data_IF_426538556885
#
_entry.id   IF_426538556885
#
_cell.length_a   1.000
_cell.length_b   1.000
_cell.length_c   1.000
_cell.angle_alpha   90.00
_cell.angle_beta   90.00
_cell.angle_gamma   90.00
#
_symmetry.space_group_name_H-M   'P 1'
#
loop_
_entity.id
_entity.type
_entity.pdbx_description
1 polymer ?
#
# COMPACT_ATOMS: atom_id res chain seq x y z
N UNK A 1 13.04 6.82 22.53
CA UNK A 1 13.20 6.24 23.92
C UNK A 1 14.50 5.60 23.64
N UNK A 2 15.37 5.83 25.03
CA UNK A 2 16.55 4.70 24.92
C UNK A 2 16.37 3.75 25.55
N UNK A 3 16.32 2.16 25.20
CA UNK A 3 16.08 0.97 25.81
C UNK A 3 17.05 0.79 27.21
N UNK A 4 16.73 1.05 28.60
CA UNK A 4 17.94 1.02 29.74
C UNK A 4 18.91 -0.20 29.74
N UNK A 5 18.09 -1.11 29.49
CA UNK A 5 19.29 -2.17 30.17
C UNK A 5 20.10 -2.48 29.37
N UNK A 6 20.47 -2.28 28.20
CA UNK A 6 21.39 -2.82 27.32
C UNK A 6 22.69 -1.79 26.93
N UNK A 7 22.45 -0.52 27.45
CA UNK A 7 23.31 0.68 27.57
C UNK A 7 23.76 1.16 28.73
N UNK A 8 23.65 0.73 29.84
CA UNK A 8 23.69 1.18 31.14
C UNK A 8 25.03 0.71 31.82
N UNK A 9 25.66 -0.57 30.89
CA UNK A 9 27.30 -0.47 30.83
C UNK A 9 28.19 0.12 30.00
N UNK A 10 29.05 1.04 30.57
CA UNK A 10 29.73 1.55 28.83
C UNK A 10 30.61 0.83 28.40
N UNK A 11 30.81 -0.57 28.44
CA UNK A 11 31.97 -1.60 28.23
C UNK A 11 31.23 -2.52 27.22
N UNK A 12 29.63 -2.13 26.87
CA UNK A 12 28.68 -3.26 26.04
C UNK A 12 29.09 -1.81 24.61
N UNK A 13 29.45 -2.67 23.84
CA UNK A 13 29.71 -1.38 22.44
C UNK A 13 28.41 -1.50 21.84
N UNK A 14 28.04 -0.26 21.19
CA UNK A 14 26.69 0.22 20.65
C UNK A 14 26.36 -0.18 19.57
N UNK A 15 25.39 -1.16 19.17
CA UNK A 15 25.28 -1.44 17.80
C UNK A 15 25.34 -0.65 16.54
N UNK A 16 25.91 -1.24 15.43
CA UNK A 16 25.90 0.07 14.09
C UNK A 16 24.97 -0.79 13.19
N UNK A 17 23.45 0.01 13.07
CA UNK A 17 22.92 -0.03 12.07
C UNK A 17 23.19 0.54 11.03
N UNK A 18 22.82 -0.29 9.75
CA UNK A 18 22.40 -1.91 9.28
C UNK A 18 23.36 -3.11 9.41
N UNK A 19 24.75 -2.41 9.56
CA UNK A 19 25.91 -3.61 9.59
C UNK A 19 25.58 -4.57 10.82
N UNK A 20 25.03 -4.49 12.07
CA UNK A 20 25.09 -6.01 13.21
C UNK A 20 23.50 -6.09 12.85
N UNK A 21 22.80 -5.90 12.00
CA UNK A 21 21.24 -6.05 12.14
C UNK A 21 21.01 -7.49 11.86
N UNK A 22 21.91 -7.99 11.03
CA UNK A 22 21.85 -10.05 10.93
C UNK A 22 21.92 -10.65 12.41
N UNK A 23 22.58 -9.84 13.65
CA UNK A 23 22.36 -10.48 14.58
C UNK A 23 20.75 -10.91 15.52
N UNK A 24 19.79 -9.64 15.08
CA UNK A 24 18.71 -10.48 15.19
C UNK A 24 18.43 -11.76 15.14
N UNK A 25 18.57 -12.46 14.02
CA UNK A 25 18.55 -14.21 13.78
C UNK A 25 19.81 -15.10 15.22
N UNK A 26 20.47 -14.05 16.10
CA UNK A 26 20.72 -14.75 17.22
C UNK A 26 20.27 -14.76 18.79
N UNK A 27 18.84 -14.60 18.35
CA UNK A 27 17.89 -14.43 19.33
C UNK A 27 16.40 -14.11 19.12
N UNK A 28 16.21 -14.35 17.44
CA UNK A 28 14.65 -15.43 17.06
C UNK A 28 15.25 -16.42 15.72
N UNK A 29 14.64 -17.41 15.93
CA UNK A 29 15.01 -18.48 14.97
C UNK A 29 13.89 -17.99 13.71
N UNK A 30 15.15 -17.68 12.73
CA UNK A 30 14.20 -17.44 11.59
C UNK A 30 12.89 -18.49 11.08
N UNK A 31 13.05 -19.49 11.48
CA UNK A 31 12.74 -20.76 10.23
C UNK A 31 11.13 -21.08 11.39
N UNK A 32 11.24 -20.29 12.57
CA UNK A 32 10.10 -19.87 13.48
C UNK A 32 9.30 -18.56 13.29
N UNK A 33 9.77 -17.64 12.94
CA UNK A 33 9.31 -16.14 12.87
C UNK A 33 8.98 -16.08 11.43
N UNK A 34 9.58 -16.69 10.46
CA UNK A 34 9.38 -16.14 9.25
C UNK A 34 8.12 -16.47 8.63
N UNK A 35 7.20 -17.25 8.75
CA UNK A 35 5.95 -17.58 8.64
C UNK A 35 4.84 -16.46 8.92
N UNK A 36 4.94 -16.42 10.42
CA UNK A 36 4.46 -15.51 11.29
C UNK A 36 5.03 -13.78 10.82
N UNK A 37 5.72 -13.27 10.38
CA UNK A 37 5.97 -12.32 9.85
C UNK A 37 5.36 -12.26 8.52
N UNK A 38 5.30 -13.24 7.62
CA UNK A 38 4.47 -13.05 5.99
C UNK A 38 3.05 -13.21 6.74
N UNK A 39 2.46 -14.17 7.22
CA UNK A 39 1.28 -13.52 7.87
C UNK A 39 0.83 -12.31 8.47
N UNK A 40 1.10 -11.75 9.21
CA UNK A 40 1.16 -10.42 9.61
C UNK A 40 1.15 -9.84 8.47
N UNK A 41 2.05 -9.46 7.54
CA UNK A 41 1.99 -8.73 6.20
C UNK A 41 0.93 -8.67 4.96
N UNK A 42 0.72 -10.11 5.27
CA UNK A 42 -0.59 -10.57 4.81
C UNK A 42 -2.00 -10.37 5.19
N UNK A 43 -2.31 -9.97 6.54
CA UNK A 43 -3.55 -9.73 7.34
C UNK A 43 -3.09 -7.97 6.93
N UNK A 44 -2.32 -7.48 6.88
CA UNK A 44 -2.00 -5.84 6.58
C UNK A 44 -2.06 -5.49 5.55
N UNK A 45 -1.55 -6.34 4.11
CA UNK A 45 -2.42 -6.08 2.87
C UNK A 45 -3.58 -6.11 2.59
N UNK A 46 -4.73 -7.04 3.03
CA UNK A 46 -5.92 -7.46 2.64
C UNK A 46 -6.58 -5.97 3.70
N UNK A 47 -6.10 -5.21 4.99
CA UNK A 47 -6.62 -4.33 5.71
C UNK A 47 -6.78 -3.24 5.23
N UNK A 48 -5.34 -2.75 4.59
CA UNK A 48 -5.18 -1.82 3.91
C UNK A 48 -5.97 -1.56 2.73
N UNK A 49 -5.67 -2.60 2.14
CA UNK A 49 -6.73 -2.86 0.93
C UNK A 49 -8.40 -2.27 0.98
N UNK A 50 -8.60 -3.09 1.70
CA UNK A 50 -9.94 -3.46 2.19
C UNK A 50 -10.66 -2.35 2.29
N UNK A 51 -9.78 -1.28 3.32
CA UNK A 51 -9.79 0.28 3.55
C UNK A 51 -9.93 0.83 2.70
N UNK A 52 -9.05 1.16 1.88
CA UNK A 52 -9.04 2.02 0.83
C UNK A 52 -10.07 1.76 -0.62
N UNK A 53 -10.27 0.41 -0.77
CA UNK A 53 -11.29 -0.06 -1.43
C UNK A 53 -13.09 0.97 -0.81
N UNK A 54 -13.15 0.91 0.07
CA UNK A 54 -14.30 1.27 0.59
C UNK A 54 -14.11 2.81 0.47
N UNK A 55 -13.27 3.76 0.38
CA UNK A 55 -13.27 5.38 0.44
C UNK A 55 -13.90 6.07 -1.09
N UNK A 56 -14.81 6.42 -1.16
CA UNK A 56 -15.63 7.32 -2.44
C UNK A 56 -14.26 7.58 -3.12
N UNK A 57 -13.68 6.99 -4.61
CA UNK A 57 -13.20 7.58 -5.60
C UNK A 57 -12.02 6.09 -5.48
N UNK A 58 -12.02 5.62 -4.76
CA UNK A 58 -10.96 4.53 -4.94
C UNK A 58 -11.71 3.17 -5.10
N UNK A 59 -12.71 2.95 -4.78
CA UNK A 59 -12.97 1.49 -5.00
C UNK A 59 -13.09 1.36 -6.34
N UNK A 60 -13.22 -0.16 -7.11
CA UNK A 60 -13.63 -0.50 -7.91
C UNK A 60 -14.50 0.06 -8.85
N UNK A 61 -15.44 0.13 -8.26
CA UNK A 61 -16.88 0.31 -8.93
C UNK A 61 -16.86 2.30 -9.41
N UNK A 62 -16.21 3.01 -8.62
CA UNK A 62 -15.92 4.44 -9.18
C UNK A 62 -14.71 4.64 -10.21
N UNK A 63 -14.03 3.59 -10.20
CA UNK A 63 -13.08 3.75 -11.15
C UNK A 63 -13.62 3.43 -12.57
N UNK A 64 -14.59 2.50 -12.30
CA UNK A 64 -15.77 1.87 -13.90
C UNK A 64 -16.37 2.88 -13.87
N UNK A 65 -17.01 3.86 -13.17
CA UNK A 65 -18.09 4.63 -12.96
C UNK A 65 -17.07 5.65 -13.99
N UNK A 66 -16.29 6.58 -13.64
CA UNK A 66 -15.27 7.02 -14.59
C UNK A 66 -14.94 7.13 -15.67
N UNK A 67 -14.71 5.63 -15.96
CA UNK A 67 -14.13 5.11 -17.54
C UNK A 67 -15.57 5.24 -18.60
N UNK A 68 -16.59 4.84 -17.86
CA UNK A 68 -17.90 5.01 -18.41
C UNK A 68 -18.35 6.67 -18.55
N UNK A 69 -18.19 7.45 -17.35
CA UNK A 69 -18.58 8.77 -17.82
C UNK A 69 -17.79 9.43 -18.93
N UNK A 70 -16.56 9.50 -18.88
CA UNK A 70 -15.28 9.50 -19.57
C UNK A 70 -15.64 9.09 -21.46
N UNK A 71 -16.54 7.98 -21.14
CA UNK A 71 -16.71 7.16 -22.70
C UNK A 71 -18.12 8.24 -23.39
N UNK A 72 -19.13 8.72 -22.27
CA UNK A 72 -20.54 9.25 -22.23
C UNK A 72 -20.27 10.35 -23.15
N UNK A 73 -18.82 11.04 -22.41
CA UNK A 73 -18.16 12.87 -22.92
C UNK A 73 -18.05 12.47 -24.32
N UNK A 74 -17.35 11.32 -24.70
CA UNK A 74 -16.70 11.35 -26.59
C UNK A 74 -18.01 11.35 -27.41
N UNK A 75 -18.78 10.31 -26.78
CA UNK A 75 -20.22 10.04 -27.85
C UNK A 75 -20.92 11.54 -27.69
N UNK A 76 -21.12 12.10 -26.70
CA UNK A 76 -21.97 12.89 -26.77
C UNK A 76 -21.68 14.34 -27.53
N UNK A 77 -19.87 14.56 -27.24
CA UNK A 77 -19.42 15.22 -28.53
C UNK A 77 -19.40 14.91 -29.80
N UNK A 78 -18.89 13.72 -30.59
CA UNK A 78 -18.99 13.31 -31.78
C UNK A 78 -20.24 13.20 -32.33
N UNK A 79 -21.70 13.09 -31.38
CA UNK A 79 -23.09 13.43 -31.95
C UNK A 79 -23.42 14.81 -31.73
N UNK A 80 -23.18 16.12 -30.83
CA UNK A 80 -23.07 16.83 -31.37
C UNK A 80 -22.24 17.92 -32.75
N UNK A 81 -20.96 17.38 -33.20
CA UNK A 81 -20.57 17.56 -34.11
C UNK A 81 -20.95 17.21 -35.79
N UNK A 82 -21.52 15.92 -35.58
CA UNK A 82 -22.49 15.34 -36.33
C UNK A 82 -23.83 16.27 -36.61
N UNK A 83 -24.71 16.28 -35.51
CA UNK A 83 -25.59 17.03 -35.63
C UNK A 83 -25.43 18.88 -36.27
N UNK A 84 -24.32 19.37 -36.19
CA UNK A 84 -24.31 20.76 -36.05
C UNK A 84 -24.15 20.86 -37.97
N UNK A 85 -23.07 19.66 -38.57
CA UNK A 85 -22.87 19.30 -39.50
C UNK A 85 -24.00 18.56 -40.27
N UNK A 86 -24.80 18.42 -40.15
CA UNK A 86 -26.34 18.11 -40.81
C UNK A 86 -27.45 19.01 -40.85
N UNK A 87 -26.94 20.43 -39.94
CA UNK A 87 -27.66 21.51 -40.29
C UNK A 87 -27.15 22.41 -41.56
N UNK A 88 -26.17 22.31 -41.87
CA UNK A 88 -25.78 23.30 -43.06
C UNK A 88 -25.69 22.30 -44.22
#
# INVERSE_FOLDING_TARGET
MQVPYLMADPSIAKPDHPEEDWKIWTVINPATWMVPFFFILFIQMWMVHSYALSLPGYGFKDSAQAALDARTAVVVEQVQGQQVAQVQ
#
